data_IF_352942748898
#
_entry.id   IF_352942748898
#
_cell.length_a   1.000
_cell.length_b   1.000
_cell.length_c   1.000
_cell.angle_alpha   90.00
_cell.angle_beta   90.00
_cell.angle_gamma   90.00
#
_symmetry.space_group_name_H-M   'P 1'
#
loop_
_entity.id
_entity.type
_entity.pdbx_description
1 polymer ?
#
# COMPACT_ATOMS: atom_id res chain seq x y z
N UNK A 1 -3.35 0.81 23.84
CA UNK A 1 -3.47 0.92 22.60
C UNK A 1 -1.97 1.27 22.41
N UNK A 2 -1.12 0.89 21.43
CA UNK A 2 0.11 2.01 20.97
C UNK A 2 -0.64 1.98 19.58
N UNK A 3 -0.57 3.81 19.44
CA UNK A 3 -0.99 4.24 18.11
C UNK A 3 -0.08 3.45 17.17
N UNK A 4 -1.33 3.12 16.19
CA UNK A 4 -0.44 2.68 15.30
C UNK A 4 0.52 4.28 14.21
N UNK A 5 1.34 3.43 13.86
CA UNK A 5 2.79 4.39 13.43
C UNK A 5 2.02 4.02 11.74
N UNK A 6 1.96 5.34 11.13
CA UNK A 6 1.72 5.28 10.05
C UNK A 6 2.64 6.49 9.09
N UNK A 7 3.25 6.05 8.06
CA UNK A 7 4.35 6.51 7.04
C UNK A 7 3.10 7.18 6.11
N UNK A 8 3.49 8.33 5.54
CA UNK A 8 2.87 8.79 5.01
C UNK A 8 3.68 8.88 3.50
N UNK A 9 2.50 8.24 2.14
CA UNK A 9 2.94 7.92 0.84
C UNK A 9 2.15 8.04 -0.03
N UNK A 10 1.88 9.61 -0.04
CA UNK A 10 0.66 10.39 -0.69
C UNK A 10 1.45 10.44 -1.95
N UNK A 11 2.62 11.19 -2.04
CA UNK A 11 3.54 11.41 -3.51
C UNK A 11 3.23 10.03 -4.22
N UNK A 12 3.70 9.25 -3.67
CA UNK A 12 3.83 7.88 -4.78
C UNK A 12 2.66 7.65 -4.80
N UNK A 13 1.63 7.47 -4.20
CA UNK A 13 -0.08 7.21 -4.60
C UNK A 13 -0.24 7.87 -5.80
N UNK A 14 -0.06 10.01 -5.10
CA UNK A 14 -0.27 10.37 -6.91
C UNK A 14 -0.09 9.95 -7.79
N UNK A 15 0.86 9.14 -8.30
CA UNK A 15 1.37 9.02 -9.68
C UNK A 15 0.84 7.73 -10.07
N UNK A 16 0.58 6.83 -8.89
CA UNK A 16 -0.76 5.98 -9.50
C UNK A 16 -2.02 6.35 -9.58
N UNK A 17 -2.39 7.82 -9.27
CA UNK A 17 -4.02 8.12 -9.64
C UNK A 17 -4.64 8.47 -8.66
N UNK A 18 -3.86 8.41 -7.21
CA UNK A 18 -4.99 8.43 -6.26
C UNK A 18 -4.74 10.13 -5.66
N UNK A 19 -5.86 10.39 -4.98
CA UNK A 19 -6.18 12.32 -5.45
C UNK A 19 -6.70 12.83 -3.47
N UNK A 20 -6.29 11.81 -2.99
CA UNK A 20 -6.33 11.69 -1.39
C UNK A 20 -5.07 11.31 -0.62
N UNK A 21 -5.14 12.06 0.55
CA UNK A 21 -3.63 11.18 1.52
C UNK A 21 -3.83 9.95 1.58
N UNK A 22 -2.75 9.70 1.62
CA UNK A 22 -2.92 8.03 1.88
C UNK A 22 -1.38 8.01 2.14
N UNK A 23 -2.20 7.37 3.54
CA UNK A 23 -1.24 6.75 4.54
C UNK A 23 -0.93 4.64 4.50
N UNK A 24 -0.05 4.65 5.14
CA UNK A 24 0.75 2.70 4.75
C UNK A 24 0.67 3.07 6.63
N UNK A 25 0.58 1.73 7.10
CA UNK A 25 0.99 1.02 8.19
C UNK A 25 2.60 0.76 8.19
N UNK A 26 3.41 1.17 9.37
CA UNK A 26 4.41 0.91 9.62
C UNK A 26 5.36 -0.39 9.05
N UNK A 27 4.49 -1.17 9.31
CA UNK A 27 4.71 -2.93 9.14
C UNK A 27 4.67 -3.21 8.01
N UNK A 28 3.68 -2.59 6.91
CA UNK A 28 3.61 -2.63 5.66
C UNK A 28 4.82 -1.67 5.13
N UNK A 29 5.27 -0.73 5.58
CA UNK A 29 5.98 0.33 5.12
C UNK A 29 7.48 -0.77 4.89
N UNK A 30 8.00 -1.29 6.42
CA UNK A 30 9.27 -1.53 7.09
C UNK A 30 9.62 -2.97 6.21
N UNK A 31 8.57 -4.08 5.76
CA UNK A 31 8.65 -5.32 4.81
C UNK A 31 8.65 -5.07 3.05
N UNK A 32 7.84 -4.47 2.50
CA UNK A 32 7.06 -4.23 1.51
C UNK A 32 7.98 -2.66 1.00
N UNK A 33 8.03 -1.77 1.26
CA UNK A 33 8.53 -0.60 0.81
C UNK A 33 10.11 -0.17 0.85
N UNK A 34 10.53 -0.14 2.51
CA UNK A 34 11.72 0.26 2.79
C UNK A 34 13.22 -0.35 2.25
N UNK A 35 13.47 0.02 1.55
CA UNK A 35 14.60 -0.09 1.03
C UNK A 35 16.04 0.54 0.86
N UNK A 36 17.08 -0.33 1.34
CA UNK A 36 18.43 0.29 2.10
C UNK A 36 19.44 -0.09 1.28
N UNK A 37 20.94 0.14 1.14
CA UNK A 37 22.08 -0.08 0.61
C UNK A 37 22.67 -1.30 1.50
N UNK A 38 21.95 -2.14 2.39
CA UNK A 38 22.28 -3.19 3.03
C UNK A 38 21.16 -3.79 2.19
N UNK A 39 20.21 -4.04 2.15
CA UNK A 39 19.18 -4.19 1.63
C UNK A 39 19.51 -5.17 -0.09
N UNK A 40 20.07 -3.59 -0.54
CA UNK A 40 20.95 -4.30 -2.13
C UNK A 40 21.84 -4.96 -1.98
N UNK A 41 22.56 -5.29 -0.91
CA UNK A 41 24.11 -5.96 -0.76
C UNK A 41 23.47 -7.31 -0.68
N UNK A 42 22.22 -7.05 -0.05
CA UNK A 42 21.46 -9.05 0.27
C UNK A 42 20.87 -9.43 -0.66
N UNK A 43 20.12 -9.05 -0.90
CA UNK A 43 18.78 -8.93 -1.69
C UNK A 43 18.38 -8.62 -3.36
N UNK A 44 19.88 -7.94 -3.60
CA UNK A 44 19.89 -7.28 -5.05
C UNK A 44 19.37 -5.48 -4.86
N UNK A 45 19.82 -5.37 -5.49
CA UNK A 45 19.73 -3.98 -6.18
C UNK A 45 18.14 -3.54 -6.21
N UNK A 46 17.52 -2.61 -5.22
CA UNK A 46 15.68 -2.05 -5.79
C UNK A 46 15.82 -0.35 -5.49
N UNK A 47 14.84 0.41 -6.09
CA UNK A 47 14.44 1.53 -6.51
C UNK A 47 13.76 1.31 -4.78
N UNK A 48 13.56 2.12 -3.92
CA UNK A 48 12.59 2.57 -3.03
C UNK A 48 11.58 2.69 -3.54
N UNK A 49 11.14 3.76 -4.17
CA UNK A 49 10.49 4.67 -5.02
C UNK A 49 9.32 3.49 -5.68
N UNK A 50 10.11 2.79 -6.47
CA UNK A 50 9.59 1.90 -7.40
C UNK A 50 8.64 0.84 -6.97
N UNK A 51 9.34 0.42 -5.46
CA UNK A 51 8.51 -0.40 -4.67
C UNK A 51 7.41 0.00 -4.04
N UNK A 52 7.34 1.11 -4.14
CA UNK A 52 6.27 1.65 -3.07
C UNK A 52 5.10 2.28 -4.25
N UNK A 53 5.42 2.52 -5.50
CA UNK A 53 4.03 2.27 -6.33
C UNK A 53 3.94 1.53 -7.23
N UNK A 54 4.79 -0.01 -7.21
CA UNK A 54 4.03 -1.65 -7.32
C UNK A 54 3.17 -1.75 -6.53
N UNK A 55 2.95 -1.21 -5.12
CA UNK A 55 2.39 -1.28 -4.49
C UNK A 55 0.65 -0.89 -4.61
N UNK A 56 0.56 0.20 -5.20
CA UNK A 56 -0.16 1.88 -5.70
C UNK A 56 -1.32 0.65 -7.31
N UNK A 57 -0.18 -0.18 -8.03
CA UNK A 57 -0.61 -0.52 -9.70
C UNK A 57 -1.71 -1.40 -9.54
N UNK A 58 -2.19 -2.56 -8.65
CA UNK A 58 -3.10 -3.57 -8.68
C UNK A 58 -4.43 -2.36 -8.06
N UNK A 59 -4.16 -1.46 -6.57
CA UNK A 59 -5.42 -1.69 -6.40
C UNK A 59 -5.67 0.05 -7.06
N UNK A 60 -5.25 1.08 -7.74
CA UNK A 60 -5.51 1.99 -8.85
C UNK A 60 -6.31 1.07 -9.83
N UNK A 61 -5.39 0.37 -10.72
CA UNK A 61 -6.04 -0.86 -11.95
C UNK A 61 -7.58 -1.19 -11.51
N UNK A 62 -7.76 -2.08 -10.01
CA UNK A 62 -9.15 -2.52 -10.05
C UNK A 62 -9.83 -1.40 -9.90
N UNK A 63 -10.07 -0.25 -9.52
CA UNK A 63 -10.54 0.85 -8.73
C UNK A 63 -11.08 0.88 -10.84
N UNK A 64 -9.80 1.52 -11.27
CA UNK A 64 -10.29 2.13 -12.81
C UNK A 64 -11.18 1.53 -13.40
N UNK A 65 -11.10 -0.13 -13.28
CA UNK A 65 -11.73 -1.01 -14.20
C UNK A 65 -13.42 -0.92 -13.21
N UNK A 66 -12.95 -0.82 -12.10
CA UNK A 66 -14.62 -1.34 -11.87
C UNK A 66 -15.18 0.34 -11.92
N UNK A 67 -14.66 1.36 -12.10
CA UNK A 67 -15.63 2.68 -12.26
C UNK A 67 -15.84 2.35 -13.71
N UNK A 68 -14.90 1.91 -14.68
CA UNK A 68 -15.12 1.49 -16.41
C UNK A 68 -16.48 0.90 -16.52
N UNK A 69 -16.65 -0.09 -15.78
CA UNK A 69 -17.84 -1.07 -15.42
C UNK A 69 -19.27 -0.71 -14.98
N UNK A 70 -18.96 0.46 -14.20
CA UNK A 70 -20.50 1.47 -13.90
C UNK A 70 -20.44 1.36 -12.24
N UNK A 71 -19.56 0.60 -11.01
CA UNK A 71 -19.43 0.66 -10.40
C UNK A 71 -18.94 2.35 -9.71
N UNK A 72 -19.61 2.84 -8.84
CA UNK A 72 -19.40 3.92 -8.01
C UNK A 72 -17.99 3.50 -7.05
N UNK A 73 -17.20 4.72 -7.24
CA UNK A 73 -15.93 3.81 -5.93
C UNK A 73 -15.86 4.20 -4.53
N UNK A 74 -17.35 4.47 -4.12
CA UNK A 74 -17.62 3.67 -2.55
C UNK A 74 -18.61 2.59 -2.84
N UNK A 75 -18.39 2.05 -3.79
CA UNK A 75 -19.53 0.37 -3.45
C UNK A 75 -17.84 -0.27 -3.82
N UNK A 76 -16.95 0.39 -4.72
CA UNK A 76 -15.25 -0.53 -4.72
C UNK A 76 -14.67 -0.23 -3.54
N UNK A 77 -15.06 0.61 -2.73
CA UNK A 77 -14.15 0.66 -1.04
C UNK A 77 -15.55 0.33 -0.07
N UNK A 78 -15.55 -0.65 0.19
CA UNK A 78 -16.04 -1.05 1.32
C UNK A 78 -15.42 -0.85 2.60
N UNK A 79 -16.26 -0.56 3.39
CA UNK A 79 -15.98 -0.68 5.38
C UNK A 79 -15.26 -1.28 5.06
N UNK A 80 -14.74 -2.53 4.64
CA UNK A 80 -13.74 -3.19 5.20
C UNK A 80 -12.59 -3.39 4.42
N UNK A 81 -12.53 -2.15 3.23
CA UNK A 81 -11.58 -2.04 2.42
C UNK A 81 -11.25 -2.71 1.10
N UNK A 82 -10.80 -2.12 0.05
CA UNK A 82 -10.48 -3.31 -0.94
C UNK A 82 -9.30 -4.14 -0.66
N UNK A 83 -9.33 -5.43 -0.58
CA UNK A 83 -8.33 -6.57 -0.87
C UNK A 83 -7.99 -6.91 -2.10
N UNK A 84 -6.18 -6.55 -1.99
CA UNK A 84 -5.70 -7.27 -3.50
C UNK A 84 -4.57 -8.05 -2.75
N UNK A 85 -3.84 -8.53 -4.09
CA UNK A 85 -2.91 -9.40 -3.51
C UNK A 85 -1.31 -8.67 -4.88
N UNK A 86 -0.34 -9.21 -4.51
CA UNK A 86 0.62 -8.86 -5.24
C UNK A 86 1.97 -9.84 -5.12
N UNK A 87 2.38 -9.73 -6.18
CA UNK A 87 4.26 -10.14 -5.68
C UNK A 87 4.92 -9.17 -4.92
N UNK A 88 5.77 -9.82 -3.79
CA UNK A 88 6.67 -8.77 -3.15
C UNK A 88 8.22 -9.30 -2.63
N UNK A 89 8.81 -8.80 -3.17
CA UNK A 89 10.28 -9.43 -2.51
C UNK A 89 10.06 -8.87 -0.76
N UNK A 90 10.11 -9.06 0.01
CA UNK A 90 10.35 -8.85 1.57
C UNK A 90 11.44 -8.38 2.19
N UNK A 91 11.82 -7.54 2.61
CA UNK A 91 12.58 -6.78 2.89
C UNK A 91 12.84 -7.84 4.51
N UNK A 92 14.01 -8.02 4.52
CA UNK A 92 15.14 -8.78 5.64
C UNK A 92 14.92 -10.46 5.68
N UNK A 93 14.16 -10.99 4.34
CA UNK A 93 14.63 -12.06 4.05
C UNK A 93 16.02 -12.51 3.34
N UNK A 94 16.99 -13.60 3.61
CA UNK A 94 17.92 -13.61 3.01
C UNK A 94 17.45 -14.11 1.31
N UNK A 95 16.90 -14.15 0.94
CA UNK A 95 15.87 -14.25 -0.15
C UNK A 95 15.69 -13.24 -1.07
N UNK A 96 16.07 -13.68 -2.72
CA UNK A 96 15.65 -12.80 -3.66
C UNK A 96 14.37 -13.05 -4.70
N UNK A 97 13.88 -14.12 -3.67
CA UNK A 97 12.43 -14.67 -4.66
C UNK A 97 11.34 -13.95 -3.88
N UNK A 98 10.43 -13.52 -5.31
CA UNK A 98 8.97 -12.74 -4.45
C UNK A 98 7.97 -13.60 -3.63
N UNK A 99 7.36 -13.16 -3.22
CA UNK A 99 6.23 -13.81 -2.34
C UNK A 99 4.63 -13.24 -2.44
N UNK A 100 4.21 -13.84 -2.42
CA UNK A 100 2.70 -13.40 -2.75
C UNK A 100 2.09 -12.94 -1.57
N UNK A 101 1.57 -11.41 -1.49
CA UNK A 101 1.27 -10.73 -0.11
C UNK A 101 0.00 -10.69 -0.26
N UNK A 102 -0.55 -10.33 0.33
CA UNK A 102 -2.45 -9.57 1.01
C UNK A 102 -1.89 -8.15 1.56
N UNK A 103 -2.76 -7.26 0.59
CA UNK A 103 -2.76 -6.31 1.36
C UNK A 103 -4.13 -5.80 1.37
N UNK A 104 -4.66 -4.43 1.99
CA UNK A 104 -6.11 -3.78 1.99
C UNK A 104 -5.91 -2.28 1.76
N UNK A 105 -6.73 -1.55 1.03
CA UNK A 105 -6.91 -0.26 1.46
C UNK A 105 -8.00 0.52 1.59
N UNK A 106 -7.69 0.81 2.99
CA UNK A 106 -9.16 1.41 3.86
C UNK A 106 -9.46 3.02 3.86
N UNK A 107 -10.77 3.16 3.93
CA UNK A 107 -11.07 4.69 3.74
C UNK A 107 -10.78 5.09 4.93
N UNK A 108 -10.20 5.93 5.53
CA UNK A 108 -9.76 7.06 6.84
C UNK A 108 -10.52 8.29 6.52
N UNK A 109 -10.63 8.43 7.82
CA UNK A 109 -10.62 10.22 8.16
C UNK A 109 -10.14 10.43 9.32
N UNK A 110 -8.90 11.61 9.10
CA UNK A 110 -7.95 12.20 9.59
C UNK A 110 -8.51 13.38 10.36
N UNK A 111 -7.48 14.15 11.00
CA UNK A 111 -8.31 15.02 12.11
C UNK A 111 -8.25 16.36 10.99
N UNK A 112 -9.20 17.09 11.38
CA UNK A 112 -10.18 18.18 10.51
C UNK A 112 -11.18 17.77 8.88
N UNK A 113 -11.81 16.44 9.10
CA UNK A 113 -12.80 15.92 8.02
C UNK A 113 -11.56 15.49 7.07
N UNK A 114 -10.51 15.22 6.76
CA UNK A 114 -9.58 14.91 5.34
C UNK A 114 -9.82 13.58 5.36
N UNK A 115 -10.20 13.31 5.04
CA UNK A 115 -10.56 11.77 3.82
C UNK A 115 -9.39 11.25 3.65
N UNK A 116 -9.44 10.20 3.43
CA UNK A 116 -7.98 9.57 2.56
C UNK A 116 -7.99 8.15 2.82
N UNK A 117 -6.79 6.99 2.86
CA UNK A 117 -6.63 5.70 2.69
C UNK A 117 -5.61 5.50 3.66
N UNK A 118 -5.38 4.26 4.04
CA UNK A 118 -4.59 3.81 4.68
C UNK A 118 -4.39 1.84 4.27
N UNK A 119 -3.27 1.76 3.78
CA UNK A 119 -2.97 0.65 3.27
C UNK A 119 -2.25 -0.05 4.44
N UNK A 120 -2.69 -1.45 4.57
CA UNK A 120 -2.30 -2.19 6.13
C UNK A 120 -2.64 -3.66 5.01
N UNK A 121 -1.64 -4.41 6.46
CA UNK A 121 -1.96 -6.08 6.03
C UNK A 121 -3.63 -5.93 6.76
N UNK A 122 -4.39 -7.13 6.29
CA UNK A 122 -5.43 -7.26 6.76
C UNK A 122 -5.49 -7.82 7.85
N UNK A 123 -4.34 -8.04 9.11
CA UNK A 123 -4.96 -8.71 10.15
C UNK A 123 -3.96 -7.40 10.79
N UNK A 124 -3.22 -6.40 10.67
CA UNK A 124 -3.42 -4.89 11.10
C UNK A 124 -3.92 -4.46 11.94
N UNK A 125 -4.20 -4.03 12.96
CA UNK A 125 -5.44 -2.98 13.50
C UNK A 125 -5.11 -1.61 13.23
N UNK A 126 -5.94 -1.05 12.14
CA UNK A 126 -6.18 0.26 11.68
C UNK A 126 -7.59 0.80 12.10
#
# INVERSE_FOLDING_TARGET
MREARLVDVTEEAAAAGFCCQVLMTERVWNLCCQWTELDNVRQGHQEQGSRVGDLFLVPATKLKIGVAGGYAENELLTPFGLRYQLYCLLRGENSQEARLVTLRILPATFIGDTYGLIVSFPDDPV
#
